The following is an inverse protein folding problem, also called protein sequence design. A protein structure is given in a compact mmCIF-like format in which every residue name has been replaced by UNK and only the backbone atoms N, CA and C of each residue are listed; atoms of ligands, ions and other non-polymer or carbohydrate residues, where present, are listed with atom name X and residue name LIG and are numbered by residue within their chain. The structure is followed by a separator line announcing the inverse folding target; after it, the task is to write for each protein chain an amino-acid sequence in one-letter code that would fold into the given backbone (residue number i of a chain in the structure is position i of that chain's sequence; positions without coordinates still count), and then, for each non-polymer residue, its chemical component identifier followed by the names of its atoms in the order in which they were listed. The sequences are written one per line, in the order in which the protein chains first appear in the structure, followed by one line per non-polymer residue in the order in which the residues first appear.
data_IF_067536111754
#
_entry.id   IF_067536111754
#
_cell.length_a   1.000
_cell.length_b   1.000
_cell.length_c   1.000
_cell.angle_alpha   90.00
_cell.angle_beta   90.00
_cell.angle_gamma   90.00
#
_symmetry.space_group_name_H-M   'P 1'
#
loop_
_entity.id
_entity.type
_entity.pdbx_description
1 polymer ?
#
# COMPACT_ATOMS: atom_id res chain seq x y z
N UNK A 1 15.91 17.71 -5.91
CA UNK A 1 16.22 16.27 -5.88
C UNK A 1 16.42 16.21 -4.21
N UNK A 2 15.58 17.17 -3.16
CA UNK A 2 15.40 16.50 -2.09
C UNK A 2 13.62 16.31 -1.56
N UNK A 3 13.48 15.51 -0.78
CA UNK A 3 12.05 15.19 -0.59
C UNK A 3 10.91 16.51 0.37
N UNK A 4 12.12 17.73 0.93
CA UNK A 4 11.75 18.46 0.86
C UNK A 4 10.91 19.39 -0.14
N UNK A 5 10.99 19.42 -1.20
CA UNK A 5 10.27 19.77 -1.77
C UNK A 5 9.28 19.19 -2.96
N UNK A 6 8.90 18.07 -2.42
CA UNK A 6 7.55 17.28 -2.94
C UNK A 6 6.40 18.09 -3.06
N UNK A 7 6.01 19.18 -2.19
CA UNK A 7 4.92 20.13 -2.38
C UNK A 7 5.19 21.05 -3.55
N UNK A 8 6.34 21.49 -3.79
CA UNK A 8 6.28 21.94 -5.18
C UNK A 8 5.78 20.93 -6.87
N UNK A 9 5.24 19.70 -6.66
CA UNK A 9 4.93 19.01 -8.04
C UNK A 9 3.30 19.14 -7.31
N UNK A 10 2.58 19.48 -8.22
CA UNK A 10 1.49 19.75 -8.57
C UNK A 10 0.31 18.46 -9.27
N UNK A 11 -0.82 18.33 -9.60
CA UNK A 11 -1.94 17.67 -10.04
C UNK A 11 -1.29 18.11 -11.89
N UNK A 12 -0.85 17.01 -12.30
CA UNK A 12 -0.51 17.76 -14.04
C UNK A 12 0.82 17.86 -13.98
N UNK A 13 1.88 18.09 -13.20
CA UNK A 13 3.37 18.07 -13.24
C UNK A 13 3.84 17.12 -13.75
N UNK A 14 4.86 16.85 -14.37
CA UNK A 14 6.14 15.74 -14.49
C UNK A 14 7.44 15.93 -13.34
N UNK A 15 6.99 14.59 -12.76
CA UNK A 15 8.12 14.80 -11.30
C UNK A 15 9.25 14.01 -12.34
N UNK A 16 10.51 15.15 -11.71
CA UNK A 16 11.84 14.88 -12.40
C UNK A 16 13.09 15.27 -11.24
N UNK A 17 13.48 13.83 -10.66
CA UNK A 17 14.51 13.93 -9.87
C UNK A 17 15.90 13.14 -10.11
N UNK A 18 16.84 12.86 -9.39
CA UNK A 18 18.17 11.63 -9.57
C UNK A 18 17.59 10.73 -9.58
N UNK A 19 16.70 10.37 -7.98
CA UNK A 19 16.39 9.26 -7.90
C UNK A 19 15.02 9.43 -6.68
N UNK A 20 13.94 8.85 -6.58
CA UNK A 20 12.88 8.84 -5.95
C UNK A 20 13.35 7.85 -4.71
N UNK A 21 12.79 7.75 -3.25
CA UNK A 21 12.47 7.03 -2.12
C UNK A 21 11.36 7.03 -1.73
N UNK A 22 10.26 6.13 -0.52
CA UNK A 22 9.01 6.25 -0.56
C UNK A 22 8.74 7.44 -0.06
N UNK A 23 9.46 8.29 0.24
CA UNK A 23 9.04 9.58 0.92
C UNK A 23 8.59 10.61 -0.35
N UNK A 24 9.04 10.18 -1.22
CA UNK A 24 8.45 10.80 -2.89
C UNK A 24 6.58 10.13 -3.07
N UNK A 25 6.24 9.44 -2.59
CA UNK A 25 4.74 9.01 -2.65
C UNK A 25 4.10 10.12 -2.60
N UNK A 26 3.69 11.19 -2.28
CA UNK A 26 2.66 12.14 -2.14
C UNK A 26 2.96 12.97 -3.41
N UNK A 27 3.89 13.03 -3.93
CA UNK A 27 4.85 13.71 -5.01
C UNK A 27 3.96 13.17 -6.69
N UNK A 28 4.79 11.28 -6.48
CA UNK A 28 4.51 10.56 -7.08
C UNK A 28 2.98 10.67 -7.38
N UNK A 29 2.04 10.46 -6.60
CA UNK A 29 0.60 10.27 -6.80
C UNK A 29 0.03 11.59 -7.70
N UNK A 30 0.83 12.72 -7.40
CA UNK A 30 0.25 14.33 -8.32
C UNK A 30 0.46 13.94 -9.86
N UNK A 31 1.21 13.63 -9.97
CA UNK A 31 2.82 13.71 -10.55
C UNK A 31 1.80 12.78 -12.28
N UNK A 32 1.91 13.12 -13.45
CA UNK A 32 1.53 12.51 -14.21
C UNK A 32 2.17 11.79 -15.32
N UNK A 33 3.73 11.86 -14.70
CA UNK A 33 5.06 10.93 -15.15
C UNK A 33 6.11 11.23 -14.86
N UNK A 34 6.88 10.53 -14.70
CA UNK A 34 8.29 10.48 -13.79
C UNK A 34 9.58 10.78 -14.70
N UNK A 35 10.27 11.05 -14.06
CA UNK A 35 11.92 11.36 -14.85
C UNK A 35 13.17 10.95 -13.45
N UNK A 36 13.56 9.63 -13.86
CA UNK A 36 14.61 10.25 -12.97
C UNK A 36 16.39 9.59 -14.00
N UNK A 37 17.33 10.32 -13.05
CA UNK A 37 18.31 10.62 -13.70
C UNK A 37 19.43 9.16 -13.68
N UNK A 38 18.97 8.51 -11.80
CA UNK A 38 19.28 6.96 -11.68
C UNK A 38 17.91 6.34 -11.82
N UNK A 39 18.90 4.91 -11.53
CA UNK A 39 17.84 3.51 -11.19
C UNK A 39 17.70 3.17 -12.64
N UNK A 40 17.58 1.74 -12.34
CA UNK A 40 17.42 0.97 -13.19
C UNK A 40 15.59 0.34 -13.75
N UNK A 41 15.13 -0.38 -14.55
CA UNK A 41 13.75 -1.29 -14.47
C UNK A 41 13.44 -1.42 -12.66
N UNK A 42 13.95 -1.87 -11.85
CA UNK A 42 13.61 -2.72 -10.88
C UNK A 42 13.79 -1.22 -9.43
N UNK A 43 13.93 0.09 -9.89
CA UNK A 43 14.48 0.71 -9.41
C UNK A 43 12.88 1.48 -8.67
N UNK A 44 12.98 2.13 -7.67
CA UNK A 44 11.81 2.57 -6.65
C UNK A 44 10.34 3.26 -7.63
N UNK A 45 11.32 4.54 -8.52
CA UNK A 45 10.39 5.36 -9.55
C UNK A 45 9.78 4.06 -10.67
N UNK A 46 10.51 3.24 -11.05
CA UNK A 46 10.05 2.50 -12.14
C UNK A 46 8.80 1.22 -11.48
N UNK A 47 9.38 0.90 -10.32
CA UNK A 47 8.39 -0.30 -9.84
C UNK A 47 6.94 0.89 -9.21
N UNK A 48 6.94 1.96 -8.37
CA UNK A 48 5.68 2.89 -7.66
C UNK A 48 5.13 3.29 -9.31
N UNK A 49 5.73 4.12 -10.46
CA UNK A 49 4.95 4.29 -11.53
C UNK A 49 4.23 3.22 -12.18
N UNK A 50 4.77 2.00 -12.34
CA UNK A 50 3.43 0.62 -12.89
C UNK A 50 2.55 0.79 -12.14
N UNK A 51 2.60 0.51 -10.72
CA UNK A 51 1.54 0.54 -9.53
C UNK A 51 0.81 1.25 -9.99
N UNK A 52 1.17 2.63 -10.16
CA UNK A 52 -0.20 3.87 -10.21
C UNK A 52 -0.42 3.79 -11.74
N UNK A 53 0.32 3.17 -12.58
CA UNK A 53 -0.18 3.32 -14.05
C UNK A 53 0.41 4.45 -14.87
N UNK A 54 1.39 5.25 -14.53
CA UNK A 54 1.88 6.51 -14.92
C UNK A 54 2.74 6.01 -15.99
N UNK A 55 3.24 6.62 -16.89
CA UNK A 55 4.54 6.81 -17.57
C UNK A 55 5.80 7.33 -16.66
N UNK A 56 6.93 6.40 -17.32
CA UNK A 56 7.97 6.32 -16.28
C UNK A 56 9.33 6.30 -17.39
N UNK A 57 10.45 7.21 -16.87
CA UNK A 57 11.64 6.70 -17.54
C UNK A 57 12.86 7.53 -16.76
N UNK A 58 13.70 5.98 -16.40
CA UNK A 58 14.66 5.66 -15.22
C UNK A 58 15.69 5.81 -15.99
N UNK A 59 17.01 6.23 -15.48
CA UNK A 59 18.24 6.00 -16.12
C UNK A 59 18.26 7.11 -16.95
N UNK A 60 17.78 8.28 -16.92
CA UNK A 60 17.84 9.59 -17.85
C UNK A 60 19.37 10.33 -17.63
N UNK A 61 20.15 10.35 -16.49
CA UNK A 61 21.71 10.19 -17.01
C UNK A 61 21.80 11.88 -15.98
N UNK A 62 21.05 12.87 -17.37
CA UNK A 62 20.82 14.53 -17.51
C UNK A 62 19.80 14.77 -17.03
N UNK A 63 18.60 14.50 -17.03
CA UNK A 63 17.20 15.15 -16.70
C UNK A 63 17.24 16.19 -15.43
N UNK A 64 17.61 16.24 -14.73
CA UNK A 64 17.42 16.98 -13.15
C UNK A 64 18.47 18.32 -14.22
N UNK A 65 19.47 18.42 -14.52
CA UNK A 65 20.07 19.22 -15.24
C UNK A 65 19.78 19.77 -16.92
N UNK A 66 18.75 19.29 -17.40
CA UNK A 66 18.47 19.49 -19.35
C UNK A 66 17.25 20.13 -18.52
N UNK A 67 16.25 19.33 -18.08
CA UNK A 67 14.88 20.27 -17.51
C UNK A 67 14.95 21.60 -16.33
N UNK A 68 13.76 22.04 -17.04
CA UNK A 68 13.93 23.51 -15.99
C UNK A 68 12.67 23.04 -15.37
N UNK A 69 12.00 23.75 -14.12
CA UNK A 69 10.96 23.75 -13.70
C UNK A 69 9.91 24.66 -14.35
N UNK A 70 8.71 23.93 -14.13
CA UNK A 70 8.13 24.63 -15.24
C UNK A 70 8.06 24.47 -16.98
N UNK A 71 8.97 24.06 -16.96
CA UNK A 71 9.03 23.56 -19.02
C UNK A 71 8.37 22.14 -19.22
N UNK A 72 7.62 22.89 -20.33
CA UNK A 72 6.55 21.66 -20.71
C UNK A 72 7.33 20.68 -21.36
N UNK A 73 7.40 19.04 -21.11
CA UNK A 73 8.31 18.09 -21.71
C UNK A 73 6.92 16.93 -21.89
N UNK A 74 7.23 15.80 -23.03
CA UNK A 74 6.54 14.84 -22.75
C UNK A 74 7.09 13.39 -22.36
N UNK A 75 6.69 13.00 -21.85
CA UNK A 75 7.38 11.34 -21.67
C UNK A 75 6.48 9.97 -22.57
N UNK A 76 7.52 9.25 -22.87
CA UNK A 76 7.61 7.92 -23.37
C UNK A 76 8.42 7.28 -22.75
N UNK A 77 7.16 6.76 -21.77
CA UNK A 77 7.88 5.27 -21.03
C UNK A 77 7.53 3.99 -21.70
N UNK A 78 7.26 4.00 -23.14
CA UNK A 78 7.12 2.84 -23.74
C UNK A 78 8.44 2.65 -24.13
N UNK A 79 9.24 3.83 -24.79
CA UNK A 79 10.78 3.24 -25.52
C UNK A 79 11.45 4.13 -24.87
N UNK A 80 11.31 5.09 -23.57
CA UNK A 80 12.32 5.42 -22.78
C UNK A 80 12.92 6.78 -22.95
N UNK A 81 11.79 7.46 -23.43
CA UNK A 81 11.99 9.12 -24.06
C UNK A 81 11.56 10.20 -23.43
N UNK A 82 12.14 11.13 -23.79
CA UNK A 82 11.69 12.70 -22.79
C UNK A 82 11.88 13.54 -24.04
N UNK A 83 11.18 14.15 -24.44
CA UNK A 83 10.95 14.90 -25.30
C UNK A 83 10.68 16.35 -24.58
N UNK A 84 10.82 17.55 -25.66
CA UNK A 84 11.27 19.01 -25.26
C UNK A 84 9.50 19.13 -26.10
N UNK A 85 8.58 19.77 -24.99
CA UNK A 85 7.66 20.30 -25.33
C UNK A 85 6.33 19.39 -24.91
N UNK A 86 5.23 19.55 -25.76
CA UNK A 86 3.97 19.41 -25.69
C UNK A 86 3.55 18.41 -27.25
N UNK A 87 4.11 16.57 -27.13
CA UNK A 87 3.67 16.45 -28.38
C UNK A 87 2.08 15.44 -28.43
N UNK A 88 1.75 16.11 -29.13
CA UNK A 88 0.13 15.21 -29.69
C UNK A 88 -0.04 14.11 -30.47
N UNK A 89 0.41 13.04 -29.35
CA UNK A 89 0.19 11.79 -30.07
C UNK A 89 -1.17 10.96 -29.50
N UNK A 90 -1.94 11.45 -30.34
CA UNK A 90 -3.19 10.24 -29.71
C UNK A 90 -3.32 9.00 -29.49
N UNK A 91 -3.29 8.92 -28.63
CA UNK A 91 -3.09 7.12 -27.66
C UNK A 91 -4.59 6.93 -28.21
N UNK A 92 -4.63 6.04 -29.33
CA UNK A 92 -5.57 5.11 -29.39
C UNK A 92 -5.53 4.32 -28.04
N UNK A 93 -6.06 4.86 -26.77
CA UNK A 93 -6.89 4.06 -25.80
C UNK A 93 -8.04 3.18 -26.55
N UNK A 94 -7.34 2.13 -26.97
CA UNK A 94 -8.58 0.90 -27.20
C UNK A 94 -8.80 0.84 -25.67
N UNK A 95 -10.86 1.18 -25.51
CA UNK A 95 -11.46 0.91 -24.36
C UNK A 95 -11.56 -0.15 -24.03
N UNK A 96 -10.26 -0.87 -23.40
CA UNK A 96 -10.51 -2.51 -22.39
C UNK A 96 -11.81 -2.65 -22.25
N UNK A 97 -12.30 -1.92 -22.06
CA UNK A 97 -14.25 -1.66 -21.64
C UNK A 97 -14.92 -2.63 -22.89
N UNK A 98 -14.46 -2.57 -23.89
CA UNK A 98 -16.15 -3.50 -24.52
C UNK A 98 -15.49 -4.88 -25.21
N UNK A 99 -13.92 -5.36 -24.12
CA UNK A 99 -13.61 -6.71 -24.44
C UNK A 99 -13.96 -7.96 -23.38
N UNK A 100 -14.68 -7.52 -22.17
CA UNK A 100 -14.96 -8.56 -21.35
C UNK A 100 -16.35 -8.46 -20.03
N UNK A 101 -17.44 -8.61 -20.90
CA UNK A 101 -18.90 -8.49 -20.26
C UNK A 101 -19.17 -9.86 -19.94
N UNK A 102 -18.39 -10.62 -20.24
CA UNK A 102 -18.27 -12.43 -20.06
C UNK A 102 -17.24 -12.53 -18.83
N UNK A 103 -17.75 -13.01 -17.43
CA UNK A 103 -17.08 -13.34 -16.91
C UNK A 103 -15.92 -14.79 -17.27
N UNK A 104 -14.88 -14.66 -17.62
CA UNK A 104 -14.06 -15.89 -18.12
C UNK A 104 -13.65 -16.53 -16.73
N UNK A 105 -14.39 -17.45 -16.84
CA UNK A 105 -14.19 -19.03 -16.24
C UNK A 105 -12.89 -19.39 -16.32
N UNK A 106 -12.02 -19.44 -15.11
CA UNK A 106 -10.68 -19.76 -14.65
C UNK A 106 -10.76 -20.76 -13.62
N UNK A 107 -9.97 -21.74 -13.92
CA UNK A 107 -9.53 -23.06 -12.91
C UNK A 107 -9.15 -22.07 -11.85
N UNK A 108 -8.17 -21.45 -11.77
CA UNK A 108 -7.32 -20.55 -10.82
C UNK A 108 -7.96 -19.35 -10.57
N UNK A 109 -8.41 -18.91 -9.35
CA UNK A 109 -8.92 -17.55 -8.92
C UNK A 109 -7.54 -16.30 -8.83
N UNK A 110 -8.11 -15.51 -9.33
CA UNK A 110 -7.59 -14.19 -10.13
C UNK A 110 -7.91 -13.15 -9.01
N UNK A 111 -6.80 -13.15 -7.81
CA UNK A 111 -6.83 -11.86 -6.90
C UNK A 111 -5.96 -10.84 -7.03
N UNK A 112 -6.20 -9.80 -6.08
CA UNK A 112 -5.60 -8.46 -6.69
C UNK A 112 -5.18 -8.75 -5.15
N UNK A 113 -3.40 -7.83 -5.68
CA UNK A 113 -2.54 -7.02 -4.45
C UNK A 113 -3.33 -5.54 -4.54
N UNK A 114 -3.86 -4.96 -3.51
CA UNK A 114 -4.26 -3.91 -3.43
C UNK A 114 -3.94 -3.14 -2.00
N UNK A 115 -3.36 -1.66 -1.54
CA UNK A 115 -3.33 -1.24 -0.81
C UNK A 115 -3.79 0.88 -0.63
N UNK A 116 -4.10 1.41 -1.99
CA UNK A 116 -4.91 2.39 -1.82
C UNK A 116 -6.50 2.30 -1.87
N UNK A 117 -7.27 2.72 -1.32
CA UNK A 117 -8.70 3.04 -0.92
C UNK A 117 -9.39 3.01 -2.40
N UNK A 118 -8.51 4.51 -3.17
CA UNK A 118 -9.42 4.93 -4.19
C UNK A 118 -9.48 4.21 -5.31
N UNK A 119 -8.67 3.15 -5.55
CA UNK A 119 -8.49 2.03 -6.25
C UNK A 119 -9.53 0.63 -6.34
N UNK A 120 -10.30 0.91 -5.14
CA UNK A 120 -10.75 0.00 -4.73
C UNK A 120 -11.98 -0.66 -5.47
N UNK A 121 -12.88 0.67 -5.12
CA UNK A 121 -14.26 0.46 -6.28
C UNK A 121 -14.12 0.40 -7.77
N UNK A 122 -13.02 0.77 -8.52
CA UNK A 122 -12.56 0.76 -10.05
C UNK A 122 -11.64 -0.90 -10.30
N UNK A 123 -11.11 -1.48 -9.32
CA UNK A 123 -10.43 -2.82 -9.25
C UNK A 123 -11.72 -3.76 -8.98
N UNK A 124 -12.74 -3.22 -7.99
CA UNK A 124 -13.88 -4.26 -8.17
C UNK A 124 -14.90 -4.35 -8.85
N UNK A 125 -14.27 -3.54 -10.32
CA UNK A 125 -15.38 -3.33 -11.04
C UNK A 125 -14.97 -4.70 -11.99
N UNK A 126 -13.59 -5.03 -12.11
CA UNK A 126 -13.15 -6.04 -13.11
C UNK A 126 -13.35 -6.95 -12.40
N UNK A 127 -13.37 -8.44 -13.65
CA UNK A 127 -13.49 -9.20 -13.34
C UNK A 127 -12.39 -9.93 -12.59
N UNK A 128 -12.37 -10.02 -11.46
CA UNK A 128 -11.19 -10.19 -10.41
C UNK A 128 -12.24 -11.34 -9.23
N UNK A 129 -11.44 -11.99 -8.60
CA UNK A 129 -12.40 -12.89 -7.77
C UNK A 129 -12.48 -12.69 -6.01
N UNK A 130 -11.74 -11.03 -6.17
CA UNK A 130 -11.18 -10.58 -4.69
C UNK A 130 -10.22 -10.03 -4.67
N UNK A 131 -9.53 -9.54 -2.98
CA UNK A 131 -8.12 -8.90 -2.83
C UNK A 131 -7.69 -10.01 -2.28
N UNK A 132 -6.33 -10.88 -2.53
CA UNK A 132 -5.69 -11.58 -2.02
C UNK A 132 -4.36 -11.21 -0.92
N UNK A 133 -4.59 -9.58 -1.23
CA UNK A 133 -3.79 -9.23 0.04
C UNK A 133 -3.63 -7.60 -0.07
N UNK A 134 -4.36 -7.32 0.64
CA UNK A 134 -4.70 -5.98 1.30
C UNK A 134 -3.45 -5.57 2.35
N UNK A 135 -2.48 -4.72 2.25
CA UNK A 135 -1.91 -4.41 2.94
C UNK A 135 -2.30 -2.98 3.98
N UNK A 136 -1.87 -3.51 5.01
CA UNK A 136 -2.54 -1.92 5.98
C UNK A 136 -1.61 -0.90 6.05
N UNK A 137 0.13 -1.39 5.97
CA UNK A 137 0.95 -0.18 6.00
C UNK A 137 0.68 1.35 5.60
N UNK A 138 -0.32 1.04 4.02
CA UNK A 138 -0.53 2.40 3.63
C UNK A 138 -1.64 3.00 4.53
N UNK A 139 -2.70 2.20 5.42
CA UNK A 139 -3.37 2.91 6.39
C UNK A 139 -2.42 3.58 7.35
N UNK A 140 -1.56 2.66 7.95
CA UNK A 140 -1.13 2.53 9.01
C UNK A 140 -0.37 4.52 8.48
N UNK A 141 0.52 4.38 7.55
CA UNK A 141 1.30 5.03 7.30
C UNK A 141 0.32 6.58 7.05
N UNK A 142 -0.96 6.77 6.64
CA UNK A 142 -1.64 7.92 6.86
C UNK A 142 -2.09 8.12 8.07
N UNK A 143 -2.26 7.32 8.69
CA UNK A 143 -2.65 7.80 10.82
C UNK A 143 -1.48 8.75 11.06
N UNK A 144 -0.20 7.82 10.37
CA UNK A 144 0.78 8.99 10.75
C UNK A 144 1.89 8.94 11.95
N UNK A 145 0.86 8.44 13.01
CA UNK A 145 1.03 7.87 14.12
C UNK A 145 1.59 6.64 14.88
N UNK A 146 2.66 7.10 15.88
CA UNK A 146 2.99 5.39 16.52
C UNK A 146 2.15 5.30 17.51
N UNK A 147 1.11 3.87 16.84
CA UNK A 147 0.34 2.86 17.42
C UNK A 147 0.63 3.16 19.58
N UNK A 148 1.74 2.37 20.14
CA UNK A 148 2.18 2.99 21.60
C UNK A 148 1.90 4.20 21.65
N UNK A 149 2.52 5.08 20.96
CA UNK A 149 2.32 6.56 21.20
C UNK A 149 0.80 7.21 21.29
N UNK A 150 -0.13 6.60 20.77
CA UNK A 150 -1.54 7.26 20.63
C UNK A 150 -1.65 6.49 21.53
N UNK A 151 -1.83 5.06 22.25
CA UNK A 151 -2.55 4.36 23.66
C UNK A 151 -2.02 5.20 24.42
N UNK A 152 -0.50 5.63 24.59
CA UNK A 152 -0.13 6.45 25.64
C UNK A 152 -0.93 8.04 25.88
N UNK A 153 -1.73 8.64 24.77
CA UNK A 153 -2.33 9.52 24.77
C UNK A 153 -3.96 9.29 24.78
N UNK A 154 -4.35 8.19 25.12
CA UNK A 154 -5.89 7.81 25.25
C UNK A 154 -6.48 7.57 23.92
N UNK A 155 -5.81 7.75 22.70
CA UNK A 155 -6.38 7.99 21.13
C UNK A 155 -6.49 6.70 20.72
N UNK A 156 -7.14 5.76 21.15
CA UNK A 156 -6.93 3.96 20.26
C UNK A 156 -8.23 4.16 19.78
N UNK A 157 -8.95 4.66 20.24
CA UNK A 157 -10.59 5.03 19.28
C UNK A 157 -9.87 5.49 18.00
N UNK A 158 -9.08 6.80 17.51
CA UNK A 158 -8.97 8.00 17.18
C UNK A 158 -8.15 6.38 15.59
N UNK A 159 -7.03 5.80 16.65
CA UNK A 159 -6.32 4.63 15.27
C UNK A 159 -7.49 3.48 15.19
N UNK A 160 -8.49 2.97 15.66
CA UNK A 160 -9.04 1.75 15.45
C UNK A 160 -10.30 2.63 14.45
N UNK A 161 -10.46 3.84 14.79
CA UNK A 161 -11.80 4.73 13.57
C UNK A 161 -11.21 4.72 11.99
N UNK A 162 -9.84 4.97 12.45
CA UNK A 162 -9.05 5.37 10.85
C UNK A 162 -9.14 4.00 10.11
N UNK A 163 -8.39 3.00 10.85
CA UNK A 163 -8.11 2.08 10.21
C UNK A 163 -9.44 0.92 10.18
N UNK A 164 -10.26 1.46 10.48
CA UNK A 164 -11.95 0.28 10.34
C UNK A 164 -11.95 0.77 8.90
N UNK A 165 -11.66 2.66 8.80
CA UNK A 165 -12.66 3.21 7.62
C UNK A 165 -11.71 2.70 6.54
N UNK A 166 -10.33 2.89 6.76
CA UNK A 166 -9.44 2.46 5.44
C UNK A 166 -10.14 0.52 5.00
N UNK A 167 -10.10 -0.26 5.76
CA UNK A 167 -10.33 -1.54 5.69
C UNK A 167 -11.68 -2.06 5.46
N UNK A 168 -13.02 -0.75 5.59
CA UNK A 168 -13.78 -0.98 5.26
C UNK A 168 -14.73 -0.79 3.76
N UNK A 169 -13.41 0.33 3.77
CA UNK A 169 -13.69 0.32 1.99
C UNK A 169 -13.45 -0.49 0.91
N UNK A 170 -12.49 -1.47 1.41
CA UNK A 170 -12.47 -2.75 0.30
C UNK A 170 -12.91 -3.36 0.37
N UNK A 171 -13.70 -3.76 2.05
CA UNK A 171 -14.43 -5.05 2.46
C UNK A 171 -16.19 -4.82 1.60
N UNK A 172 -16.28 -3.52 1.58
CA UNK A 172 -17.72 -2.86 1.01
C UNK A 172 -17.48 -3.02 -0.24
N UNK A 173 -16.17 -2.31 -0.97
CA UNK A 173 -16.22 -2.81 -2.67
C UNK A 173 -16.36 -4.07 -3.24
N UNK A 174 -15.72 -4.86 -2.72
CA UNK A 174 -15.63 -6.86 -2.85
C UNK A 174 -16.65 -7.56 -2.90
N UNK A 175 -17.06 -6.97 -1.59
CA UNK A 175 -18.61 -7.70 -1.33
C UNK A 175 -19.65 -8.48 -2.16
N UNK A 176 -19.20 -10.08 -2.31
CA UNK A 176 -19.24 -11.10 -1.10
C UNK A 176 -17.97 -11.51 -1.73
N UNK A 177 -17.06 -11.11 -2.67
CA UNK A 177 -15.65 -11.66 -3.10
C UNK A 177 -14.97 -11.64 -1.47
N UNK A 178 -14.15 -12.11 -1.38
CA UNK A 178 -13.04 -11.99 -0.14
C UNK A 178 -11.90 -10.97 -0.60
N UNK A 179 -11.72 -10.59 0.93
CA UNK A 179 -10.47 -9.27 0.95
C UNK A 179 -10.01 -10.02 2.43
N UNK A 180 -8.39 -10.40 1.63
CA UNK A 180 -7.40 -11.02 2.87
C UNK A 180 -6.74 -9.73 3.20
N UNK A 181 -7.18 -9.15 4.85
CA UNK A 181 -6.15 -8.06 5.00
C UNK A 181 -4.84 -8.77 5.78
N UNK A 182 -3.78 -8.29 5.28
CA UNK A 182 -2.76 -8.94 6.19
C UNK A 182 -2.59 -7.74 7.31
N UNK A 183 -2.18 -8.10 8.39
CA UNK A 183 -2.14 -7.25 9.68
C UNK A 183 -0.89 -6.76 9.18
N UNK A 184 -0.33 -5.70 10.13
CA UNK A 184 0.66 -4.69 9.78
C UNK A 184 1.80 -6.07 9.88
N UNK A 185 2.87 -5.51 8.89
CA UNK A 185 4.22 -5.89 8.88
C UNK A 185 5.38 -4.40 8.95
N UNK A 186 5.05 -3.78 9.39
CA UNK A 186 5.95 -2.77 9.58
C UNK A 186 6.77 -3.47 10.07
N UNK A 187 8.32 -3.10 10.18
CA UNK A 187 9.58 -3.04 10.46
C UNK A 187 10.00 -1.97 11.10
N UNK A 188 10.87 -2.10 12.45
CA UNK A 188 11.44 -0.87 13.84
C UNK A 188 11.09 0.46 12.74
N UNK A 189 12.17 0.33 11.60
CA UNK A 189 12.85 1.62 11.12
C UNK A 189 11.58 2.08 10.52
N UNK A 190 10.62 1.39 9.84
CA UNK A 190 9.39 1.82 9.38
C UNK A 190 8.37 2.98 10.31
N UNK A 191 8.34 1.59 11.44
CA UNK A 191 7.99 2.47 12.76
C UNK A 191 8.15 3.79 13.41
N UNK A 192 9.62 3.72 13.59
CA UNK A 192 10.23 4.79 14.29
C UNK A 192 9.90 6.69 13.11
N UNK A 193 9.95 6.61 11.75
CA UNK A 193 9.53 7.66 11.06
C UNK A 193 8.12 7.83 11.22
N UNK A 194 7.41 7.05 12.39
CA UNK A 194 5.86 7.59 12.63
C UNK A 194 5.70 8.90 13.56
N UNK A 195 5.06 9.94 13.64
CA UNK A 195 5.04 10.87 14.95
C UNK A 195 5.18 9.85 16.03
N UNK A 196 6.08 10.03 17.17
CA UNK A 196 6.21 9.46 18.83
C UNK A 196 7.17 8.08 18.30
N UNK A 197 7.16 8.01 17.03
CA UNK A 197 7.89 6.22 16.82
C UNK A 197 9.44 6.18 17.71
N UNK A 198 10.40 7.38 17.55
CA UNK A 198 11.48 7.10 18.33
C UNK A 198 11.23 6.41 19.50
N UNK A 199 10.15 7.01 20.33
CA UNK A 199 10.69 6.74 21.82
C UNK A 199 10.22 5.32 22.24
N UNK A 200 9.87 4.51 21.04
CA UNK A 200 8.87 2.74 20.93
C UNK A 200 10.26 2.02 20.02
N UNK A 201 11.08 2.27 19.70
CA UNK A 201 11.35 1.60 18.05
C UNK A 201 12.81 1.69 18.43
N UNK A 202 13.51 1.14 18.62
CA UNK A 202 14.92 0.24 18.56
C UNK A 202 15.52 0.52 17.06
N UNK A 203 17.05 1.18 17.01
CA UNK A 203 17.46 1.21 16.06
C UNK A 203 18.45 -0.70 15.69
N UNK A 204 17.69 -1.11 14.53
CA UNK A 204 17.96 -2.64 14.02
C UNK A 204 18.94 -2.43 13.26
N UNK A 205 20.56 -3.23 13.27
CA UNK A 205 21.43 -2.94 12.54
C UNK A 205 20.41 -3.62 10.79
N UNK A 206 19.68 -4.62 10.83
CA UNK A 206 19.10 -5.18 9.12
C UNK A 206 17.40 -5.49 9.90
N UNK A 207 16.66 -4.66 9.79
CA UNK A 207 15.21 -3.92 10.24
C UNK A 207 14.63 -5.32 9.38
N UNK A 208 15.21 -5.90 8.32
CA UNK A 208 14.22 -7.34 6.71
C UNK A 208 14.10 -8.20 7.99
N UNK A 209 14.75 -8.76 9.21
CA UNK A 209 15.01 -10.09 9.64
C UNK A 209 14.72 -9.49 10.80
N UNK A 210 14.63 -8.31 11.33
CA UNK A 210 14.29 -8.01 12.91
C UNK A 210 12.67 -7.67 13.13
N UNK A 211 12.29 -7.01 14.38
CA UNK A 211 11.11 -6.69 15.04
C UNK A 211 9.81 -6.25 14.02
N UNK A 212 9.50 -7.55 13.46
CA UNK A 212 8.37 -7.32 12.96
C UNK A 212 6.97 -8.55 12.79
N UNK A 213 6.12 -8.36 12.06
CA UNK A 213 4.84 -9.24 11.43
C UNK A 213 4.48 -10.13 13.37
N UNK A 214 4.47 -11.53 13.11
CA UNK A 214 3.67 -12.13 13.68
C UNK A 214 5.09 -12.00 15.38
N UNK A 215 5.84 -11.74 14.87
CA UNK A 215 6.89 -11.66 16.55
C UNK A 215 6.05 -10.44 17.24
N UNK A 216 5.86 -9.64 16.72
CA UNK A 216 5.51 -8.33 17.28
C UNK A 216 3.80 -8.64 17.86
N UNK A 217 3.06 -8.90 17.25
CA UNK A 217 1.80 -9.16 17.61
C UNK A 217 1.54 -10.44 18.58
N UNK A 218 3.19 -11.03 19.15
CA UNK A 218 2.85 -11.71 20.07
C UNK A 218 3.34 -10.86 21.02
N UNK A 219 4.32 -10.24 21.32
CA UNK A 219 5.24 -9.16 22.29
C UNK A 219 4.32 -8.42 22.27
N UNK A 220 3.65 -7.12 21.53
CA UNK A 220 2.98 -6.15 21.63
C UNK A 220 1.49 -6.43 21.44
N UNK A 221 0.60 -7.12 22.06
CA UNK A 221 -0.43 -7.38 22.21
C UNK A 221 -1.07 -6.42 22.00
N UNK A 222 -0.87 -5.09 22.91
CA UNK A 222 -1.90 -4.01 22.85
C UNK A 222 -2.46 -3.13 21.40
N UNK A 223 -1.01 -3.32 20.51
CA UNK A 223 -1.08 -2.97 18.77
C UNK A 223 -2.26 -3.57 18.47
N UNK A 224 -1.38 -4.71 18.50
CA UNK A 224 -2.44 -6.05 18.31
C UNK A 224 -4.05 -5.93 18.07
N UNK A 225 -4.70 -5.70 19.19
CA UNK A 225 -5.37 -5.66 20.25
C UNK A 225 -6.34 -4.36 19.13
N UNK A 226 -5.57 -3.55 18.62
CA UNK A 226 -6.35 -2.30 18.39
C UNK A 226 -6.26 -2.70 16.81
N UNK A 227 -5.57 -3.46 15.94
CA UNK A 227 -6.14 -3.76 14.58
C UNK A 227 -7.13 -4.77 14.64
N UNK A 228 -7.20 -6.24 15.71
CA UNK A 228 -7.99 -6.64 16.07
C UNK A 228 -9.52 -6.44 16.01
N UNK A 229 -9.69 -5.04 16.56
CA UNK A 229 -11.24 -4.48 16.69
C UNK A 229 -11.63 -3.82 15.73
N UNK A 230 -10.97 -2.97 15.15
CA UNK A 230 -11.06 -2.65 13.17
C UNK A 230 -11.62 -3.48 12.34
N UNK A 231 -11.03 -4.72 12.40
CA UNK A 231 -11.39 -6.00 11.80
C UNK A 231 -12.33 -6.45 12.48
N UNK A 232 -12.41 -6.39 13.68
CA UNK A 232 -14.25 -7.17 14.24
C UNK A 232 -15.14 -6.04 13.71
N UNK A 233 -15.25 -4.48 14.27
CA UNK A 233 -15.95 -3.55 13.62
C UNK A 233 -16.14 -4.25 11.80
N UNK A 234 -15.40 -4.05 11.28
CA UNK A 234 -16.10 -4.57 9.31
C UNK A 234 -16.65 -5.57 9.41
N UNK A 235 -16.13 -6.65 10.39
CA UNK A 235 -16.89 -7.90 10.08
C UNK A 235 -18.02 -7.92 10.59
N UNK A 236 -18.57 -7.21 11.62
CA UNK A 236 -20.36 -6.84 11.80
C UNK A 236 -20.49 -6.55 10.20
N UNK A 237 -20.64 -5.81 9.36
CA UNK A 237 -21.27 -5.34 8.14
C UNK A 237 -20.45 -6.56 7.32
N UNK A 238 -19.54 -6.66 7.06
CA UNK A 238 -18.55 -7.52 5.45
C UNK A 238 -18.25 -8.99 6.10
N UNK A 239 -18.82 -9.88 6.04
CA UNK A 239 -18.57 -11.22 6.27
C UNK A 239 -17.05 -11.45 5.50
N UNK A 240 -16.63 -10.97 4.43
CA UNK A 240 -15.50 -11.31 3.19
C UNK A 240 -14.49 -10.66 3.54
N UNK A 241 -14.25 -10.46 4.82
CA UNK A 241 -12.72 -9.83 5.52
C UNK A 241 -12.28 -11.03 5.65
N UNK A 242 -11.37 -11.69 5.49
CA UNK A 242 -10.62 -12.38 5.80
C UNK A 242 -8.96 -11.67 6.24
N UNK A 243 -8.02 -12.86 7.25
CA UNK A 243 -6.98 -12.59 8.01
C UNK A 243 -5.93 -13.27 7.42
N UNK A 244 -4.63 -12.51 7.02
CA UNK A 244 -3.25 -12.95 6.95
C UNK A 244 -2.77 -12.41 7.95
N UNK A 245 -1.62 -13.22 8.52
CA UNK A 245 -0.69 -12.91 9.37
C UNK A 245 1.23 -12.86 9.00
N UNK A 246 1.47 -11.97 8.76
CA UNK A 246 2.97 -11.96 8.05
C UNK A 246 3.98 -12.21 8.97
N UNK A 247 4.73 -12.81 8.29
CA UNK A 247 6.37 -12.86 8.73
C UNK A 247 6.46 -14.07 9.87
N UNK A 248 5.42 -15.12 9.90
CA UNK A 248 5.56 -16.23 11.08
C UNK A 248 6.47 -17.17 11.00
N UNK A 249 8.01 -17.26 12.01
CA UNK A 249 8.83 -17.70 11.85
C UNK A 249 8.66 -19.26 12.58
N UNK A 250 7.56 -19.27 13.14
CA UNK A 250 7.90 -20.73 14.08
C UNK A 250 5.99 -21.16 13.91
N UNK A 251 5.61 -22.60 13.61
CA UNK A 251 4.82 -23.02 13.75
C UNK A 251 4.19 -22.41 15.31
N UNK A 252 5.12 -22.59 16.33
CA UNK A 252 4.13 -22.17 18.12
C UNK A 252 3.60 -21.10 17.65
N UNK A 253 4.38 -19.60 17.21
CA UNK A 253 4.48 -18.32 16.95
C UNK A 253 2.58 -18.29 16.28
N UNK A 254 2.59 -19.22 15.30
CA UNK A 254 1.41 -19.41 14.51
C UNK A 254 0.18 -19.63 15.53
N UNK A 255 0.57 -20.85 16.44
CA UNK A 255 -0.35 -21.55 17.05
C UNK A 255 -0.62 -20.50 18.32
N UNK A 256 -0.08 -19.68 18.90
CA UNK A 256 -0.10 -18.57 20.12
C UNK A 256 -0.85 -17.57 19.35
N UNK A 257 -0.74 -17.10 17.87
CA UNK A 257 -1.51 -16.05 17.25
C UNK A 257 -3.11 -16.81 16.91
N UNK A 258 -2.84 -17.56 16.39
CA UNK A 258 -4.16 -18.15 16.32
C UNK A 258 -5.43 -18.48 17.41
N UNK A 259 -4.75 -18.95 18.71
CA UNK A 259 -5.19 -18.71 20.20
C UNK A 259 -5.75 -17.74 20.56
N UNK A 260 -4.90 -16.35 20.48
CA UNK A 260 -5.01 -15.11 20.65
C UNK A 260 -6.75 -14.63 19.77
N UNK A 261 -6.30 -14.59 18.88
CA UNK A 261 -7.33 -14.55 17.33
C UNK A 261 -8.74 -15.06 18.11
N UNK A 262 -8.71 -16.25 18.51
CA UNK A 262 -10.05 -17.08 18.61
C UNK A 262 -10.48 -16.64 20.28
N UNK A 263 -9.84 -16.52 20.98
CA UNK A 263 -10.12 -15.54 22.60
C UNK A 263 -10.94 -14.72 22.47
N UNK A 264 -10.73 -13.59 21.15
CA UNK A 264 -10.89 -12.71 20.57
C UNK A 264 -12.51 -12.71 20.11
N UNK A 265 -12.69 -13.62 19.54
CA UNK A 265 -13.89 -14.03 19.02
C UNK A 265 -13.63 -13.89 16.83
N UNK A 266 -12.74 -14.10 16.81
CA UNK A 266 -11.97 -14.30 15.23
C UNK A 266 -11.80 -15.63 15.30
N UNK A 267 -12.75 -16.91 15.66
CA UNK A 267 -12.51 -18.09 15.20
C UNK A 267 -12.59 -18.40 13.80
N UNK A 268 -11.72 -19.15 13.09
CA UNK A 268 -12.12 -19.71 11.64
C UNK A 268 -13.45 -20.53 11.45
N UNK A 269 -13.70 -20.05 10.67
CA UNK A 269 -15.35 -20.22 10.08
C UNK A 269 -15.55 -20.99 8.52
N UNK A 270 -16.65 -21.00 8.46
CA UNK A 270 -17.10 -21.07 6.76
C UNK A 270 -16.71 -19.06 6.12
N UNK A 271 -17.30 -18.77 7.03
CA UNK A 271 -16.99 -16.57 6.54
C UNK A 271 -15.81 -16.25 7.16
N UNK A 272 -14.53 -17.12 7.77
CA UNK A 272 -13.43 -16.54 8.59
C UNK A 272 -12.48 -17.41 8.25
N UNK A 273 -11.53 -16.76 7.00
CA UNK A 273 -10.47 -17.72 7.06
C UNK A 273 -8.87 -17.28 7.71
N UNK A 274 -8.21 -17.82 8.44
CA UNK A 274 -6.82 -17.16 8.79
C UNK A 274 -5.61 -17.55 8.23
N UNK A 275 -5.14 -16.83 7.29
CA UNK A 275 -3.45 -17.38 6.35
C UNK A 275 -2.40 -16.81 7.37
N UNK A 276 -1.46 -17.55 6.42
CA UNK A 276 -0.12 -16.93 6.57
C UNK A 276 0.48 -16.72 5.19
#
# INVERSE_FOLDING_TARGET
SDASQIDKVKDGDILVAEMSTPDFMPAMKRAVAIVTDRGGRTAHAAIVSRELGIPCVVGAERATTTVTDGQVITVDGSHGKVYNGKVTRRIRTTTFASILKDAIKTKTKVYVNLAQPELADRVASRNVDGVGLLRAEFMIAQIGKHPSYMINQHREKEFVDQLYEGINTFARAFNPRPVVYRTNDFKTNEYRELEGGQEYEEVEENPMLGYRGASRNIRDPDIFDLEIEAIKRVRQNYKNLWVMIPFVRTVNGMAKIKKYLEARGLNSSADFKLWM
#
